data_IF_058868258168
#
_entry.id   IF_058868258168
#
_cell.length_a   1.000
_cell.length_b   1.000
_cell.length_c   1.000
_cell.angle_alpha   90.00
_cell.angle_beta   90.00
_cell.angle_gamma   90.00
#
_symmetry.space_group_name_H-M   'P 1'
#
loop_
_entity.id
_entity.type
_entity.pdbx_description
1 polymer ?
#
# COMPACT_ATOMS: atom_id res chain seq x y z
N UNK A 1 2.72 13.72 -5.38
CA UNK A 1 3.60 14.98 -5.77
C UNK A 1 4.09 14.50 -7.31
N UNK A 2 4.68 15.64 -7.74
CA UNK A 2 5.64 15.20 -9.12
C UNK A 2 6.90 14.72 -8.66
N UNK A 3 7.55 13.87 -8.82
CA UNK A 3 8.58 12.85 -8.63
C UNK A 3 9.20 11.92 -9.39
N UNK A 4 10.46 12.15 -9.75
CA UNK A 4 11.72 11.49 -10.84
C UNK A 4 12.09 10.19 -10.75
N UNK A 5 10.72 9.38 -9.39
CA UNK A 5 10.55 8.01 -9.55
C UNK A 5 9.24 7.69 -9.26
N UNK A 6 9.27 6.48 -9.75
CA UNK A 6 7.61 6.06 -9.35
C UNK A 6 7.83 5.25 -7.69
N UNK A 7 7.60 5.48 -6.66
CA UNK A 7 7.97 5.06 -5.31
C UNK A 7 6.63 4.64 -4.53
N UNK A 8 7.06 3.02 -4.55
CA UNK A 8 5.60 2.35 -3.82
C UNK A 8 6.85 1.99 -2.00
N UNK A 9 5.61 2.92 -1.53
CA UNK A 9 6.65 3.36 0.01
C UNK A 9 5.84 2.34 1.18
N UNK A 10 6.75 1.61 2.37
CA UNK A 10 6.30 1.05 3.27
C UNK A 10 6.61 1.39 4.76
N UNK A 11 5.90 2.66 5.61
CA UNK A 11 6.25 2.73 6.87
C UNK A 11 5.86 1.85 8.13
N UNK A 12 6.57 2.09 8.70
CA UNK A 12 6.38 1.02 10.15
C UNK A 12 6.78 -0.45 10.63
N UNK A 13 6.16 -0.63 11.60
CA UNK A 13 6.87 -1.80 11.87
C UNK A 13 6.49 -3.30 10.75
N UNK A 14 7.12 -4.18 10.69
CA UNK A 14 6.96 -5.51 10.41
C UNK A 14 6.45 -6.60 10.83
N UNK A 15 5.54 -7.17 10.96
CA UNK A 15 5.39 -8.74 11.45
C UNK A 15 5.14 -9.93 11.10
N UNK A 16 6.97 -10.31 10.96
CA UNK A 16 6.79 -11.46 10.66
C UNK A 16 6.34 -12.64 10.53
N UNK A 17 5.78 -13.51 9.20
CA UNK A 17 4.86 -14.37 9.76
C UNK A 17 3.44 -14.32 9.41
N UNK A 18 3.17 -13.37 9.93
CA UNK A 18 1.68 -12.78 9.56
C UNK A 18 1.77 -11.56 8.01
N UNK A 19 2.88 -10.55 7.63
CA UNK A 19 2.60 -9.55 6.28
C UNK A 19 3.70 -10.65 5.77
N UNK A 20 3.80 -10.37 3.88
CA UNK A 20 4.60 -10.45 3.71
C UNK A 20 4.55 -9.33 2.09
N UNK A 21 5.32 -9.47 1.22
CA UNK A 21 5.25 -8.65 0.15
C UNK A 21 5.84 -9.28 -1.10
N UNK A 22 6.58 -10.34 -1.11
CA UNK A 22 6.81 -11.42 -2.03
C UNK A 22 5.24 -10.96 -3.13
N UNK A 23 4.22 -11.34 -2.94
CA UNK A 23 3.15 -11.11 -4.63
C UNK A 23 3.26 -9.59 -4.96
N UNK A 24 3.20 -9.08 -4.08
CA UNK A 24 3.98 -7.72 -4.88
C UNK A 24 5.60 -8.04 -5.83
N UNK A 25 6.18 -8.32 -5.19
CA UNK A 25 7.84 -8.38 -5.48
C UNK A 25 7.66 -9.49 -7.26
N UNK A 26 7.08 -10.46 -7.01
CA UNK A 26 6.82 -11.11 -8.22
C UNK A 26 6.33 -10.18 -8.71
N UNK A 27 5.14 -9.66 -8.95
CA UNK A 27 4.43 -9.07 -9.72
C UNK A 27 5.48 -7.67 -10.45
N UNK A 28 5.43 -7.22 -9.80
CA UNK A 28 6.76 -6.04 -10.15
C UNK A 28 8.03 -6.78 -11.02
N UNK A 29 8.56 -7.82 -10.48
CA UNK A 29 9.45 -8.46 -11.05
C UNK A 29 8.95 -8.75 -12.84
N UNK A 30 7.97 -9.65 -13.25
CA UNK A 30 7.39 -9.88 -13.87
C UNK A 30 7.02 -8.63 -14.76
N UNK A 31 6.77 -7.44 -14.03
CA UNK A 31 5.96 -6.45 -15.65
C UNK A 31 7.44 -5.57 -15.66
N UNK A 32 8.62 -5.57 -14.83
CA UNK A 32 10.21 -5.48 -15.62
C UNK A 32 10.49 -6.39 -16.39
N UNK A 33 10.25 -7.72 -16.06
CA UNK A 33 10.65 -8.72 -17.21
C UNK A 33 10.43 -8.32 -18.49
N UNK A 34 9.02 -8.47 -18.58
CA UNK A 34 7.98 -7.97 -19.31
C UNK A 34 8.41 -6.65 -20.32
N UNK A 35 9.27 -5.76 -19.73
CA UNK A 35 9.22 -4.77 -20.32
C UNK A 35 8.44 -3.61 -20.30
N UNK A 36 7.45 -3.88 -19.16
CA UNK A 36 5.88 -3.18 -19.14
C UNK A 36 5.90 -1.94 -17.98
N UNK A 37 7.32 -2.13 -17.15
CA UNK A 37 7.68 -1.13 -16.23
C UNK A 37 9.13 -1.19 -16.58
N UNK A 38 10.20 0.57 -16.20
CA UNK A 38 11.28 0.18 -16.46
C UNK A 38 11.80 0.41 -14.76
N UNK A 39 13.20 -1.41 -14.89
CA UNK A 39 13.44 -1.02 -13.31
C UNK A 39 14.07 0.38 -12.80
N UNK A 40 14.48 1.07 -13.94
CA UNK A 40 15.00 2.50 -13.38
C UNK A 40 14.23 3.57 -13.16
N UNK A 41 12.91 3.19 -13.20
CA UNK A 41 11.46 4.21 -13.14
C UNK A 41 11.13 3.88 -11.90
N UNK A 42 11.55 2.93 -11.15
CA UNK A 42 10.59 2.18 -9.69
C UNK A 42 11.69 2.57 -9.18
N UNK A 43 10.95 2.95 -7.47
CA UNK A 43 11.62 2.46 -6.26
C UNK A 43 11.02 1.72 -5.00
N UNK A 44 11.23 1.13 -4.83
CA UNK A 44 10.72 0.75 -3.44
C UNK A 44 11.27 1.30 -2.42
N UNK A 45 10.41 2.04 -1.30
CA UNK A 45 10.79 2.18 -0.13
C UNK A 45 10.29 1.66 1.22
N UNK A 46 11.19 1.70 2.19
CA UNK A 46 11.30 0.71 3.61
C UNK A 46 11.54 2.04 4.78
N UNK A 47 10.92 2.62 5.93
CA UNK A 47 10.97 2.74 6.42
C UNK A 47 10.46 2.48 7.90
N UNK A 48 11.33 1.91 8.26
CA UNK A 48 10.70 0.88 9.66
C UNK A 48 11.89 0.17 10.75
N UNK A 49 11.66 -0.61 11.59
CA UNK A 49 13.05 -0.93 12.43
C UNK A 49 13.10 -2.66 11.90
N UNK A 50 12.34 -3.11 11.09
CA UNK A 50 12.90 -4.20 10.72
C UNK A 50 13.44 -4.27 9.28
N UNK A 51 14.58 -3.67 9.18
CA UNK A 51 15.61 -3.47 7.99
C UNK A 51 16.06 -4.79 7.83
N UNK A 52 16.34 -6.16 8.52
CA UNK A 52 16.80 -7.43 8.11
C UNK A 52 16.04 -8.29 7.53
N UNK A 53 14.63 -8.34 7.67
CA UNK A 53 13.06 -8.86 7.30
C UNK A 53 13.06 -8.40 5.79
N UNK A 54 12.81 -6.96 5.79
CA UNK A 54 12.62 -6.74 4.03
C UNK A 54 13.79 -6.57 3.36
N UNK A 55 14.92 -6.50 3.55
CA UNK A 55 16.48 -6.97 2.94
C UNK A 55 15.84 -8.61 2.53
N UNK A 56 15.78 -9.06 3.55
CA UNK A 56 15.61 -10.57 3.31
C UNK A 56 14.67 -11.27 2.21
N UNK A 57 13.33 -10.19 2.31
CA UNK A 57 12.48 -10.41 1.08
C UNK A 57 12.96 -9.61 -0.60
N UNK A 58 13.79 -8.71 0.06
CA UNK A 58 14.48 -8.11 -1.05
C UNK A 58 15.56 -8.55 -1.70
N UNK A 59 16.44 -10.31 -1.36
CA UNK A 59 17.25 -10.68 -1.53
C UNK A 59 16.95 -11.12 -2.49
N UNK A 60 15.97 -11.95 -3.14
CA UNK A 60 15.26 -12.93 -4.06
C UNK A 60 14.99 -12.34 -5.25
N UNK A 61 15.18 -10.62 -5.44
CA UNK A 61 14.46 -9.61 -6.38
C UNK A 61 15.35 -8.98 -6.57
N UNK A 62 16.55 -9.25 -7.30
CA UNK A 62 17.81 -7.79 -7.19
C UNK A 62 17.53 -7.24 -8.07
N UNK A 63 16.79 -6.95 -9.20
CA UNK A 63 16.39 -6.21 -10.31
C UNK A 63 14.98 -5.02 -9.82
N UNK A 64 14.50 -5.33 -9.00
CA UNK A 64 13.83 -3.85 -7.82
C UNK A 64 14.78 -3.38 -7.26
N UNK A 65 15.04 -2.34 -7.76
CA UNK A 65 15.48 -1.32 -6.54
C UNK A 65 14.58 -0.69 -5.44
N UNK A 66 15.31 -0.93 -4.37
CA UNK A 66 14.80 -0.25 -3.39
C UNK A 66 16.17 0.45 -2.25
N UNK A 67 15.37 1.43 -1.38
CA UNK A 67 16.13 1.98 -0.47
C UNK A 67 15.37 1.37 0.80
N UNK A 68 16.02 1.20 1.71
CA UNK A 68 16.08 1.25 3.48
C UNK A 68 16.42 2.75 3.87
N UNK A 69 15.43 3.42 4.46
CA UNK A 69 15.85 4.35 5.11
C UNK A 69 15.78 4.44 6.70
N UNK A 70 15.58 3.05 7.49
CA UNK A 70 15.42 3.10 8.62
C UNK A 70 14.34 3.55 9.54
N UNK A 71 14.54 3.77 10.92
CA UNK A 71 13.46 4.40 11.72
C UNK A 71 13.47 5.93 11.21
N UNK A 72 12.17 6.49 11.24
CA UNK A 72 11.81 7.65 10.52
C UNK A 72 10.77 7.84 12.29
N UNK A 73 11.29 9.12 12.03
CA UNK A 73 10.01 9.99 13.23
C UNK A 73 8.55 10.76 12.69
N UNK A 74 7.88 10.52 13.55
CA UNK A 74 6.24 10.72 12.62
C UNK A 74 6.33 11.86 12.15
N UNK A 75 7.25 12.83 12.27
CA UNK A 75 7.03 13.52 10.78
C UNK A 75 7.59 13.57 9.81
N UNK A 76 8.55 13.13 9.80
CA UNK A 76 9.33 12.44 9.14
C UNK A 76 8.70 11.51 7.67
N UNK A 77 8.26 10.46 8.30
CA UNK A 77 7.33 9.67 8.37
C UNK A 77 5.97 9.48 7.42
N UNK A 78 4.98 10.91 7.90
CA UNK A 78 4.29 11.74 7.50
C UNK A 78 4.46 12.06 5.93
N UNK A 79 6.07 12.66 6.05
CA UNK A 79 6.37 13.82 4.89
C UNK A 79 6.62 12.75 3.57
N UNK A 80 7.09 11.55 3.88
CA UNK A 80 7.47 10.43 3.08
C UNK A 80 5.94 10.00 2.84
N UNK A 81 4.96 9.46 3.68
CA UNK A 81 3.82 8.99 3.06
C UNK A 81 3.19 10.15 1.79
N UNK A 82 3.16 11.24 2.19
CA UNK A 82 2.32 12.18 1.40
C UNK A 82 3.70 12.76 0.23
N UNK A 83 4.81 11.94 0.36
CA UNK A 83 5.64 11.70 -1.18
C UNK A 83 5.67 11.25 -2.12
N UNK A 84 5.31 10.05 -1.08
CA UNK A 84 5.02 8.79 -2.41
C UNK A 84 4.23 8.96 -3.61
N UNK A 85 4.32 7.76 -4.80
CA UNK A 85 3.44 7.82 -5.50
C UNK A 85 2.24 6.57 -4.84
N UNK A 86 2.51 5.85 -4.49
CA UNK A 86 1.62 5.00 -3.87
C UNK A 86 1.83 4.60 -2.51
N UNK A 87 1.62 4.46 -1.05
CA UNK A 87 1.44 3.93 0.15
C UNK A 87 1.10 2.72 0.35
N UNK A 88 2.46 1.46 0.51
CA UNK A 88 1.81 0.51 0.96
C UNK A 88 1.27 0.20 2.16
N UNK A 89 0.37 -1.00 2.04
CA UNK A 89 0.00 -1.48 3.60
C UNK A 89 0.04 -2.70 3.54
N UNK A 90 0.29 -3.42 4.55
CA UNK A 90 0.74 -4.49 5.04
C UNK A 90 -0.43 -4.86 6.01
N UNK A 91 -1.52 -5.85 5.53
CA UNK A 91 -2.21 -6.29 6.98
C UNK A 91 -2.52 -7.94 6.68
N UNK A 92 -3.42 -8.58 7.81
CA UNK A 92 -3.59 -9.72 7.39
C UNK A 92 -4.64 -9.76 8.44
N UNK A 93 -5.61 -11.24 7.99
CA UNK A 93 -6.65 -11.95 8.07
C UNK A 93 -6.91 -13.03 8.34
N UNK A 94 -7.66 -13.45 9.37
CA UNK A 94 -8.04 -14.95 9.70
C UNK A 94 -9.83 -14.73 9.75
N UNK A 95 -10.03 -15.89 9.45
CA UNK A 95 -11.41 -16.07 10.08
C UNK A 95 -12.42 -16.02 11.13
N UNK A 96 -10.90 -15.50 11.81
CA UNK A 96 -11.74 -15.04 13.62
C UNK A 96 -11.46 -13.65 13.39
N UNK A 97 -10.48 -12.77 13.03
CA UNK A 97 -9.91 -11.86 13.05
C UNK A 97 -9.88 -11.31 11.52
N UNK A 98 -10.87 -10.11 10.99
CA UNK A 98 -11.05 -8.98 9.74
C UNK A 98 -11.58 -8.45 10.06
N UNK A 99 -10.98 -7.14 9.32
CA UNK A 99 -12.09 -5.71 9.32
C UNK A 99 -11.25 -4.68 10.50
N UNK A 100 -9.82 -5.23 10.95
CA UNK A 100 -9.35 -4.26 11.90
C UNK A 100 -8.60 -3.18 10.31
N UNK A 101 -9.37 -2.07 10.81
CA UNK A 101 -9.16 -0.76 10.09
C UNK A 101 -8.17 -0.78 11.07
N UNK A 102 -6.68 -0.51 10.74
CA UNK A 102 -5.64 0.12 11.27
C UNK A 102 -5.42 1.76 11.68
N UNK A 103 -4.45 1.80 12.45
CA UNK A 103 -4.53 3.48 12.38
C UNK A 103 -3.47 3.96 11.30
N UNK A 104 -2.51 3.03 10.98
CA UNK A 104 -1.41 3.56 9.87
C UNK A 104 -2.77 3.53 8.34
N UNK A 105 -3.49 2.71 8.19
CA UNK A 105 -4.68 2.80 7.08
C UNK A 105 -5.54 4.44 6.87
N UNK A 106 -5.68 4.74 8.22
CA UNK A 106 -6.28 6.59 8.06
C UNK A 106 -4.83 7.43 8.15
N UNK A 107 -3.75 7.42 8.29
CA UNK A 107 -2.63 7.79 7.99
C UNK A 107 -2.27 7.94 6.31
N UNK A 108 -2.36 6.98 6.02
CA UNK A 108 -2.17 6.65 4.28
C UNK A 108 -3.09 7.75 4.12
N UNK A 109 -4.38 7.10 4.14
CA UNK A 109 -5.96 8.18 3.61
C UNK A 109 -5.59 9.72 3.94
N UNK A 110 -5.18 10.12 5.37
CA UNK A 110 -4.63 11.33 5.35
C UNK A 110 -3.12 11.75 4.58
N UNK A 111 -2.54 11.28 4.07
CA UNK A 111 -1.41 11.15 2.98
C UNK A 111 -2.20 11.38 1.79
N UNK A 112 -3.31 11.64 1.25
CA UNK A 112 -3.95 11.54 -0.04
C UNK A 112 -3.50 10.77 -1.22
N UNK A 113 -3.02 9.65 -1.25
CA UNK A 113 -2.03 8.71 -2.22
C UNK A 113 -2.86 7.35 -1.82
N UNK A 114 -2.83 6.82 -3.24
CA UNK A 114 -3.51 5.68 -3.22
C UNK A 114 -2.56 4.33 -2.43
N UNK A 115 -3.26 4.19 -1.91
CA UNK A 115 -2.92 2.71 -1.11
C UNK A 115 -2.83 1.00 -1.62
N UNK A 116 -1.93 0.86 -1.56
CA UNK A 116 -2.00 -0.84 -2.08
C UNK A 116 -1.80 -1.58 -0.61
N UNK A 117 -3.32 -1.98 -0.28
CA UNK A 117 -3.14 -3.07 0.64
C UNK A 117 -2.77 -4.53 0.49
N UNK A 118 -1.80 -4.97 1.13
CA UNK A 118 -1.17 -6.44 1.04
C UNK A 118 -1.65 -7.16 1.89
N UNK A 119 -3.12 -8.01 2.04
CA UNK A 119 -3.22 -8.74 3.08
C UNK A 119 -3.39 -10.50 2.83
N UNK A 120 -2.60 -10.75 4.25
CA UNK A 120 -1.67 -12.39 4.10
C UNK A 120 -3.35 -12.80 4.33
N UNK A 121 -3.71 -14.41 4.10
CA UNK A 121 -4.86 -15.41 5.04
C UNK A 121 -5.76 -15.34 4.51
N UNK A 122 -6.53 -14.82 4.80
CA UNK A 122 -8.37 -14.92 4.44
C UNK A 122 -9.04 -13.37 3.64
N UNK A 123 -9.60 -13.45 2.70
CA UNK A 123 -10.36 -12.50 2.55
C UNK A 123 -10.83 -11.30 2.80
N UNK A 124 -10.22 -9.55 3.33
CA UNK A 124 -10.71 -9.19 4.66
C UNK A 124 -11.98 -8.01 3.80
N UNK A 125 -12.96 -8.58 3.37
CA UNK A 125 -13.96 -7.57 2.86
C UNK A 125 -14.45 -6.22 3.61
N UNK A 126 -13.85 -5.89 4.61
CA UNK A 126 -14.50 -4.68 5.32
C UNK A 126 -12.93 -3.41 5.10
N UNK A 127 -11.94 -4.28 5.41
CA UNK A 127 -10.94 -3.53 4.47
C UNK A 127 -11.22 -3.39 3.50
N UNK A 128 -11.59 -4.09 2.40
CA UNK A 128 -11.34 -3.92 0.50
C UNK A 128 -13.16 -3.36 0.82
N UNK A 129 -14.03 -3.14 1.03
CA UNK A 129 -15.45 -2.46 1.19
C UNK A 129 -14.53 -1.14 1.43
N UNK A 130 -14.35 -0.94 2.21
CA UNK A 130 -13.88 0.22 2.98
C UNK A 130 -12.95 1.35 2.23
N UNK A 131 -11.85 0.44 1.43
CA UNK A 131 -10.67 1.04 0.42
C UNK A 131 -11.41 1.41 -0.67
N UNK A 132 -12.33 0.28 -1.08
CA UNK A 132 -13.28 0.71 -2.06
C UNK A 132 -14.02 2.44 -2.20
N UNK A 133 -14.70 2.69 -1.01
CA UNK A 133 -15.65 3.21 -0.87
C UNK A 133 -14.58 4.77 -0.64
N UNK A 134 -13.94 4.82 -0.16
CA UNK A 134 -13.20 5.87 -0.22
C UNK A 134 -12.68 6.20 -1.14
N UNK A 135 -12.27 5.52 -1.77
CA UNK A 135 -11.44 5.87 -3.52
C UNK A 135 -10.16 5.46 -3.13
N UNK A 136 -9.85 4.53 -2.19
CA UNK A 136 -8.21 4.58 -1.36
C UNK A 136 -7.06 4.22 -1.87
N UNK A 137 -7.47 2.98 -2.89
CA UNK A 137 -6.71 2.34 -3.70
C UNK A 137 -6.82 0.87 -3.89
N UNK A 138 -6.12 -0.10 -4.07
CA UNK A 138 -6.41 -1.61 -4.24
C UNK A 138 -6.27 -2.30 -2.88
N UNK A 139 -7.05 -3.11 -2.88
CA UNK A 139 -6.68 -4.24 -1.52
C UNK A 139 -6.27 -5.79 -2.65
N UNK A 140 -5.32 -6.47 -2.40
CA UNK A 140 -4.68 -7.37 -2.56
C UNK A 140 -4.24 -8.41 -2.32
N UNK A 141 -4.44 -9.87 -2.15
CA UNK A 141 -4.97 -10.93 -1.49
C UNK A 141 -3.80 -11.99 -2.23
N UNK A 142 -2.91 -12.53 -0.99
CA UNK A 142 -1.70 -13.63 -1.33
C UNK A 142 -2.53 -14.65 -1.69
N UNK A 143 -3.41 -15.00 -1.34
CA UNK A 143 -4.21 -16.51 -1.26
C UNK A 143 -4.66 -16.92 -2.81
N UNK A 144 -4.94 -15.73 -3.41
CA UNK A 144 -6.17 -15.62 -4.71
C UNK A 144 -4.90 -15.02 -6.21
N UNK A 145 -4.39 -16.74 -6.71
CA UNK A 145 -3.90 -16.49 -7.96
C UNK A 145 -4.59 -15.44 -8.97
N UNK A 146 -5.91 -15.56 -8.94
CA UNK A 146 -6.38 -14.82 -10.19
C UNK A 146 -7.07 -13.74 -9.47
N UNK A 147 -6.84 -13.13 -8.74
CA UNK A 147 -6.34 -11.54 -8.36
C UNK A 147 -5.78 -10.96 -8.82
N UNK A 148 -4.28 -11.72 -8.86
CA UNK A 148 -3.04 -11.21 -9.33
C UNK A 148 -3.23 -10.74 -10.55
N UNK A 149 -3.89 -10.64 -11.54
CA UNK A 149 -4.18 -9.99 -12.73
C UNK A 149 -4.83 -8.07 -12.83
N UNK A 150 -5.57 -8.26 -11.34
CA UNK A 150 -6.14 -6.70 -10.85
C UNK A 150 -4.96 -6.20 -10.29
N UNK A 151 -3.54 -6.82 -9.58
CA UNK A 151 -2.91 -6.52 -8.90
C UNK A 151 -1.91 -5.42 -10.32
N UNK A 152 -1.37 -6.67 -11.39
CA UNK A 152 -0.64 -6.27 -12.50
C UNK A 152 -0.98 -5.22 -13.48
N UNK A 153 -2.54 -5.00 -13.58
CA UNK A 153 -3.10 -4.14 -14.35
C UNK A 153 -3.28 -3.00 -13.65
N UNK A 154 -3.26 -3.15 -12.22
CA UNK A 154 -3.38 -2.02 -11.62
C UNK A 154 -2.24 -0.73 -11.35
N UNK A 155 -1.08 -1.63 -11.07
CA UNK A 155 0.10 -1.03 -11.11
C UNK A 155 0.96 -0.67 -12.50
N UNK A 156 0.36 -1.34 -13.74
CA UNK A 156 0.90 -1.01 -14.57
C UNK A 156 -0.38 0.84 -15.08
N UNK A 157 -1.61 0.64 -14.57
CA UNK A 157 -2.40 1.79 -14.83
C UNK A 157 -1.56 3.31 -13.65
N UNK A 158 -1.23 2.71 -12.45
CA UNK A 158 -0.67 3.97 -11.66
C UNK A 158 0.72 4.32 -12.22
N UNK A 159 1.47 3.22 -12.86
CA UNK A 159 2.43 3.32 -13.51
C UNK A 159 2.77 4.38 -14.76
N UNK A 160 1.67 3.86 -15.76
CA UNK A 160 1.76 4.99 -16.76
C UNK A 160 1.08 6.47 -16.72
N UNK A 161 0.33 6.73 -15.96
CA UNK A 161 -0.36 7.60 -14.96
C UNK A 161 0.81 8.67 -14.29
N UNK A 162 1.83 8.11 -13.48
CA UNK A 162 2.98 8.50 -13.01
C UNK A 162 3.69 9.00 -14.20
N UNK A 163 4.08 8.01 -15.42
CA UNK A 163 5.26 8.41 -16.56
C UNK A 163 4.40 9.54 -17.15
N UNK A 164 3.23 9.62 -17.57
CA UNK A 164 2.75 10.98 -18.24
C UNK A 164 2.27 12.20 -17.41
N UNK A 165 2.42 11.97 -16.44
CA UNK A 165 1.92 13.36 -15.71
C UNK A 165 3.29 13.43 -13.95
N UNK A 166 4.36 12.79 -14.51
CA UNK A 166 5.34 12.72 -13.28
C UNK A 166 4.70 12.94 -11.47
N UNK A 167 3.30 12.19 -11.56
CA UNK A 167 2.43 11.56 -10.41
C UNK A 167 1.74 10.87 -10.55
N UNK A 168 1.08 9.93 -9.60
CA UNK A 168 -0.09 9.22 -9.14
C UNK A 168 -1.24 10.01 -9.02
N UNK A 169 -2.49 10.91 -9.97
CA UNK A 169 -3.51 11.64 -9.65
C UNK A 169 -4.33 10.81 -8.23
N UNK A 170 -4.65 11.24 -7.37
CA UNK A 170 -5.95 10.57 -6.37
C UNK A 170 -6.41 11.37 -5.73
N UNK A 171 -8.02 10.93 -5.62
CA UNK A 171 -8.87 11.66 -4.56
C UNK A 171 -9.21 10.68 -3.52
N UNK A 172 -8.91 11.06 -2.46
CA UNK A 172 -10.54 10.24 -1.21
C UNK A 172 -11.52 10.83 -1.29
N UNK A 173 -12.37 10.00 -1.55
CA UNK A 173 -13.95 10.32 -1.49
C UNK A 173 -14.22 10.87 0.02
N UNK A 174 -13.73 11.93 0.29
CA UNK A 174 -14.11 12.88 1.40
C UNK A 174 -15.13 12.60 2.39
N UNK A 175 -16.63 12.25 1.52
CA UNK A 175 -17.71 12.33 2.04
C UNK A 175 -18.05 10.63 2.27
N UNK A 176 -17.34 9.76 1.94
CA UNK A 176 -17.58 8.58 2.30
C UNK A 176 -16.38 8.17 3.66
N UNK A 177 -15.09 9.24 3.61
CA UNK A 177 -14.57 8.91 4.47
C UNK A 177 -15.20 9.43 6.04
N UNK A 178 -15.80 10.82 5.71
CA UNK A 178 -15.91 11.08 7.27
C UNK A 178 -17.38 10.59 7.95
N UNK A 179 -17.50 9.27 7.16
CA UNK A 179 -18.59 8.70 8.48
C UNK A 179 -17.65 7.91 9.16
N UNK A 180 -16.58 7.09 8.53
CA UNK A 180 -15.71 6.37 9.12
C UNK A 180 -15.21 7.51 10.28
N UNK A 181 -15.17 8.59 10.50
CA UNK A 181 -14.55 9.36 11.49
C UNK A 181 -15.10 9.14 12.89
N UNK A 182 -13.85 9.25 14.05
CA UNK A 182 -14.47 8.83 15.27
C UNK A 182 -15.74 9.81 16.07
N UNK A 183 -15.73 10.75 15.32
CA UNK A 183 -17.03 11.80 15.81
C UNK A 183 -18.12 11.18 14.66
N UNK A 184 -18.54 10.18 14.27
CA UNK A 184 -19.56 9.98 13.31
C UNK A 184 -20.03 8.62 14.04
N UNK A 185 -18.73 7.80 13.93
CA UNK A 185 -18.72 6.06 14.49
C UNK A 185 -19.47 6.17 16.46
N UNK A 186 -18.85 7.19 16.98
CA UNK A 186 -19.26 7.19 18.27
C UNK A 186 -20.74 7.99 18.11
N UNK A 187 -20.91 8.64 17.57
CA UNK A 187 -22.64 9.21 17.45
C UNK A 187 -23.28 7.56 16.93
N UNK A 188 -22.90 7.24 16.28
CA UNK A 188 -24.58 6.31 15.70
C UNK A 188 -23.80 5.23 16.80
N UNK A 189 -23.19 4.83 17.85
CA UNK A 189 -22.79 3.64 18.67
C UNK A 189 -23.96 4.58 19.61
N UNK A 190 -24.17 5.92 19.89
CA UNK A 190 -24.71 6.43 20.49
C UNK A 190 -26.48 6.72 20.59
N UNK A 191 -26.62 6.61 19.24
CA UNK A 191 -27.74 6.88 18.81
C UNK A 191 -27.79 5.51 17.93
N UNK A 192 -28.63 4.31 18.02
CA UNK A 192 -28.92 3.16 17.43
C UNK A 192 -29.85 3.63 16.32
#
# INVERSE_FOLDING_TARGET
PVSEKFTITYTGSVHLGLQRIDVLLERIQALINHRQIDAHDINLQYAGPQSDIWQTWMHDYPDIPWVDLGYLDARAAINLQQSSQINLLLSWATRQSSGILTSKLYQYLAAQRPILALVEGHDDAELAHFVGVVNGGLCSYSTDPGRSDHLDQWLLDQYRQWKALGKVPHHTNAHELQKYSWNQLVNTWLNP
#
